data_IF_838152246962
#
_entry.id   IF_838152246962
#
_cell.length_a   1.000
_cell.length_b   1.000
_cell.length_c   1.000
_cell.angle_alpha   90.00
_cell.angle_beta   90.00
_cell.angle_gamma   90.00
#
_symmetry.space_group_name_H-M   'P 1'
#
loop_
_entity.id
_entity.type
_entity.pdbx_description
1 polymer ?
#
# COMPACT_ATOMS: atom_id res chain seq x y z
N UNK A 1 -2.03 1.88 27.79
CA UNK A 1 -1.94 0.90 28.60
C UNK A 1 -2.68 -0.07 27.87
N UNK A 2 -2.24 -0.89 26.97
CA UNK A 2 -2.20 -1.78 26.37
C UNK A 2 -2.71 -3.26 26.78
N UNK A 3 -3.57 -3.43 26.84
CA UNK A 3 -3.90 -4.53 27.64
C UNK A 3 -3.05 -5.94 27.04
N UNK A 4 -2.47 -6.87 27.94
CA UNK A 4 -2.06 -8.00 27.29
C UNK A 4 -2.78 -9.25 27.40
N UNK A 5 -3.68 -9.06 26.36
CA UNK A 5 -5.25 -10.26 26.08
C UNK A 5 -4.64 -10.70 24.89
N UNK A 6 -4.61 -12.40 24.95
CA UNK A 6 -4.13 -13.11 23.53
C UNK A 6 -5.29 -12.86 22.45
N UNK A 7 -6.81 -12.42 22.42
CA UNK A 7 -7.39 -12.02 21.20
C UNK A 7 -8.19 -10.73 22.04
N UNK A 8 -7.84 -9.39 21.34
CA UNK A 8 -8.71 -8.42 21.96
C UNK A 8 -10.14 -8.38 20.78
N UNK A 9 -11.68 -8.45 21.62
CA UNK A 9 -12.71 -8.26 20.26
C UNK A 9 -13.11 -6.83 20.14
N UNK A 10 -13.29 -6.28 19.14
CA UNK A 10 -13.55 -5.20 18.82
C UNK A 10 -14.96 -4.46 20.11
N UNK A 11 -14.53 -2.99 20.20
CA UNK A 11 -15.22 -2.47 21.68
C UNK A 11 -16.79 -2.02 20.92
N UNK A 12 -17.75 -2.43 22.25
CA UNK A 12 -19.08 -2.21 22.04
C UNK A 12 -19.54 -0.99 20.78
N UNK A 13 -18.78 -0.21 20.88
CA UNK A 13 -19.02 1.29 20.23
C UNK A 13 -18.98 0.93 18.50
N UNK A 14 -18.03 0.14 18.48
CA UNK A 14 -17.66 -0.08 16.80
C UNK A 14 -18.65 -1.16 16.37
N UNK A 15 -19.13 -2.13 17.27
CA UNK A 15 -20.17 -2.99 16.86
C UNK A 15 -21.85 -2.15 16.70
N UNK A 16 -21.88 -1.48 17.82
CA UNK A 16 -23.43 -0.64 17.80
C UNK A 16 -23.30 -0.30 16.17
N UNK A 17 -22.11 0.69 16.26
CA UNK A 17 -21.80 1.44 14.29
C UNK A 17 -22.91 0.75 13.33
N UNK A 18 -22.11 -0.84 13.33
CA UNK A 18 -22.82 -1.59 12.32
C UNK A 18 -24.02 -2.31 12.32
N UNK A 19 -24.08 -2.30 13.59
CA UNK A 19 -25.76 -2.73 14.06
C UNK A 19 -26.45 -1.82 13.86
N UNK A 20 -26.37 -0.22 14.08
CA UNK A 20 -27.03 0.66 13.57
C UNK A 20 -27.18 0.93 11.81
N UNK A 21 -26.13 0.94 11.39
CA UNK A 21 -26.30 0.46 9.68
C UNK A 21 -27.46 -0.21 8.74
N UNK A 22 -27.10 -1.56 9.40
CA UNK A 22 -27.68 -2.83 9.51
C UNK A 22 -29.11 -3.14 9.76
N UNK A 23 -29.61 -2.57 11.40
CA UNK A 23 -30.74 -2.56 11.46
C UNK A 23 -32.10 -1.40 11.76
N UNK A 24 -30.71 -0.25 12.48
CA UNK A 24 -31.89 1.14 12.41
C UNK A 24 -31.81 1.85 10.99
N UNK A 25 -30.67 2.00 10.26
CA UNK A 25 -30.46 2.53 8.99
C UNK A 25 -30.85 1.83 8.02
N UNK A 26 -31.10 0.45 8.23
CA UNK A 26 -31.58 -0.25 7.36
C UNK A 26 -30.73 -0.12 5.85
N UNK A 27 -29.79 -0.11 5.90
CA UNK A 27 -28.85 -0.11 4.45
C UNK A 27 -29.08 -1.42 3.49
N UNK A 28 -29.40 -0.72 2.18
CA UNK A 28 -29.50 -1.53 0.94
C UNK A 28 -28.27 -2.68 0.48
N UNK A 29 -27.11 -1.88 0.86
CA UNK A 29 -25.82 -2.03 0.15
C UNK A 29 -24.69 -1.03 1.33
N UNK A 30 -23.48 -1.48 1.99
CA UNK A 30 -22.45 -0.85 2.59
C UNK A 30 -21.21 -0.83 1.33
N UNK A 31 -20.84 0.45 1.11
CA UNK A 31 -19.50 0.68 0.29
C UNK A 31 -18.20 1.12 1.08
N UNK A 32 -17.23 0.51 1.36
CA UNK A 32 -16.26 0.63 1.95
C UNK A 32 -15.40 1.44 0.46
N UNK A 33 -14.27 2.54 0.98
CA UNK A 33 -13.66 3.37 0.89
C UNK A 33 -12.21 3.41 0.96
N UNK A 34 -10.92 2.88 0.24
CA UNK A 34 -9.81 2.68 1.14
C UNK A 34 -9.22 1.46 0.70
N UNK A 35 -7.83 0.80 1.38
CA UNK A 35 -7.33 -0.33 1.23
C UNK A 35 -6.66 -1.30 2.29
N UNK A 36 -7.40 -0.85 3.39
CA UNK A 36 -7.57 -1.89 4.45
C UNK A 36 -8.36 -1.70 5.75
N UNK A 37 -9.46 -2.36 5.49
CA UNK A 37 -11.08 -2.01 6.30
C UNK A 37 -10.50 -3.02 7.59
N UNK A 38 -10.78 -2.06 8.47
CA UNK A 38 -10.55 -2.90 10.21
C UNK A 38 -11.20 -3.75 10.59
N UNK A 39 -12.64 -3.93 9.60
CA UNK A 39 -13.63 -5.21 9.86
C UNK A 39 -13.18 -6.21 9.17
N UNK A 40 -12.48 -6.57 8.54
CA UNK A 40 -11.72 -7.48 7.75
C UNK A 40 -10.27 -8.14 8.66
N UNK A 41 -9.97 -7.31 9.64
CA UNK A 41 -8.88 -7.85 10.18
C UNK A 41 -9.57 -7.90 11.92
N UNK A 42 -10.59 -7.78 12.13
CA UNK A 42 -11.56 -8.53 13.21
C UNK A 42 -10.66 -9.88 13.63
N UNK A 43 -10.74 -10.45 15.04
CA UNK A 43 -10.67 -11.58 15.89
C UNK A 43 -11.44 -12.87 15.11
N UNK A 44 -10.81 -13.74 14.62
CA UNK A 44 -12.12 -15.13 13.79
C UNK A 44 -11.07 -15.59 12.90
N UNK A 45 -11.70 -16.43 12.10
CA UNK A 45 -11.59 -17.56 11.30
C UNK A 45 -10.75 -16.71 9.99
N UNK A 46 -9.69 -17.31 9.48
CA UNK A 46 -8.63 -16.49 8.21
C UNK A 46 -9.82 -16.75 7.23
N UNK A 47 -10.93 -17.97 6.98
CA UNK A 47 -11.34 -18.34 5.78
C UNK A 47 -13.02 -18.89 6.53
N UNK A 48 -13.90 -19.15 5.84
CA UNK A 48 -15.04 -19.95 5.96
C UNK A 48 -15.54 -19.02 7.47
N UNK A 49 -16.16 -18.11 7.43
CA UNK A 49 -16.22 -17.43 8.62
C UNK A 49 -17.55 -18.29 9.41
N UNK A 50 -18.33 -18.22 10.81
CA UNK A 50 -19.07 -18.93 11.19
C UNK A 50 -19.50 -17.92 11.87
N UNK A 51 -21.23 -17.87 11.76
CA UNK A 51 -21.86 -16.52 12.87
C UNK A 51 -21.66 -15.98 13.70
N UNK A 52 -20.51 -15.99 14.40
CA UNK A 52 -19.84 -15.64 15.87
C UNK A 52 -18.57 -14.96 15.92
N UNK A 53 -18.04 -15.03 13.80
CA UNK A 53 -16.82 -14.46 13.95
C UNK A 53 -17.17 -12.97 13.76
N UNK A 54 -16.05 -12.46 14.16
CA UNK A 54 -16.29 -11.13 14.07
C UNK A 54 -16.68 -10.03 12.82
N UNK A 55 -15.85 -10.29 12.14
CA UNK A 55 -15.90 -9.72 10.49
C UNK A 55 -17.70 -10.24 9.81
N UNK A 56 -18.17 -11.75 10.37
CA UNK A 56 -19.21 -11.74 9.75
C UNK A 56 -20.63 -10.85 10.63
N UNK A 57 -20.27 -11.26 11.92
CA UNK A 57 -21.23 -10.29 12.38
C UNK A 57 -21.16 -8.48 11.95
N UNK A 58 -20.54 -8.14 12.02
CA UNK A 58 -19.69 -6.72 11.18
C UNK A 58 -20.82 -6.40 10.06
N UNK A 59 -20.37 -7.00 9.19
CA UNK A 59 -21.09 -7.29 7.62
C UNK A 59 -22.93 -7.96 7.62
N UNK A 60 -22.89 -8.70 8.70
CA UNK A 60 -24.23 -9.26 8.85
C UNK A 60 -25.07 -9.75 6.92
N UNK A 61 -26.04 -9.33 7.00
CA UNK A 61 -26.75 -9.79 5.85
C UNK A 61 -26.66 -8.42 4.86
N UNK A 62 -26.00 -7.39 5.60
CA UNK A 62 -26.03 -6.23 4.12
C UNK A 62 -24.93 -6.16 2.65
N UNK A 63 -25.10 -6.41 1.73
CA UNK A 63 -23.97 -6.62 0.79
C UNK A 63 -22.67 -5.72 1.27
N UNK A 64 -21.41 -5.92 1.03
CA UNK A 64 -20.46 -4.90 1.25
C UNK A 64 -19.94 -5.17 -0.10
N UNK A 65 -19.82 -3.85 -0.61
CA UNK A 65 -19.08 -3.44 -1.66
C UNK A 65 -17.21 -2.54 -1.24
N UNK A 66 -16.55 -3.11 -1.97
CA UNK A 66 -15.03 -2.53 -1.06
C UNK A 66 -14.54 -1.78 -2.48
N UNK A 67 -14.46 -0.41 -3.16
CA UNK A 67 -13.47 0.16 -4.02
C UNK A 67 -11.97 0.28 -3.48
N UNK A 68 -11.12 -0.32 -4.03
CA UNK A 68 -10.10 -1.48 -3.68
C UNK A 68 -9.27 -0.63 -4.79
N UNK A 69 -7.53 -0.41 -4.29
CA UNK A 69 -6.28 -0.25 -5.44
C UNK A 69 -5.99 -1.56 -5.97
N UNK A 70 -5.79 -1.28 -7.11
CA UNK A 70 -5.15 -2.86 -8.16
C UNK A 70 -4.20 -3.12 -7.52
N UNK A 71 -3.10 -2.30 -7.20
CA UNK A 71 -1.81 -3.00 -6.66
C UNK A 71 -1.89 -3.21 -5.07
N UNK A 72 -2.31 -3.58 -4.47
CA UNK A 72 -2.93 -4.34 -3.31
C UNK A 72 -3.51 -5.61 -3.22
N UNK A 73 -3.64 -6.12 -3.79
CA UNK A 73 -4.61 -7.81 -4.44
C UNK A 73 -4.63 -8.86 -2.94
N UNK A 74 -3.30 -8.74 -2.23
CA UNK A 74 -3.29 -9.10 -0.67
C UNK A 74 -3.82 -8.81 -0.10
N UNK A 75 -4.50 -7.68 0.39
CA UNK A 75 -5.26 -6.99 1.46
C UNK A 75 -6.83 -7.33 0.91
N UNK A 76 -6.95 -6.75 -0.51
CA UNK A 76 -7.64 -7.33 -0.75
C UNK A 76 -8.73 -8.57 -1.19
N UNK A 77 -8.10 -9.51 -1.04
CA UNK A 77 -8.24 -11.37 -1.09
C UNK A 77 -8.36 -11.36 0.82
N UNK A 78 -8.33 -10.82 1.64
CA UNK A 78 -8.81 -10.63 3.25
C UNK A 78 -10.16 -10.09 3.02
N UNK A 79 -10.52 -8.67 2.45
CA UNK A 79 -11.70 -8.31 2.46
C UNK A 79 -12.46 -9.10 1.55
N UNK A 80 -12.20 -9.59 0.43
CA UNK A 80 -13.20 -10.77 -0.07
C UNK A 80 -13.44 -12.13 0.68
N UNK A 81 -12.56 -12.46 1.55
CA UNK A 81 -12.58 -13.81 2.23
C UNK A 81 -13.29 -13.51 3.70
N UNK A 82 -12.80 -12.61 4.27
CA UNK A 82 -13.05 -12.47 5.40
C UNK A 82 -14.23 -11.24 5.88
N UNK A 83 -14.29 -10.41 4.78
CA UNK A 83 -15.03 -9.18 4.86
C UNK A 83 -16.78 -9.35 3.66
N UNK A 84 -16.29 -10.57 3.59
CA UNK A 84 -17.63 -10.96 2.10
C UNK A 84 -18.10 -10.03 1.06
N UNK A 85 -16.60 -9.06 1.30
CA UNK A 85 -16.76 -8.06 -0.08
C UNK A 85 -16.78 -8.04 -1.29
N UNK A 86 -18.17 -7.73 -2.35
CA UNK A 86 -17.60 -7.55 -3.58
C UNK A 86 -16.05 -6.64 -3.99
N UNK A 87 -14.92 -6.61 -4.45
CA UNK A 87 -14.15 -5.60 -5.05
C UNK A 87 -14.11 -5.08 -5.83
N UNK A 88 -14.35 -3.92 -6.07
CA UNK A 88 -14.18 -2.94 -7.33
C UNK A 88 -12.72 -2.42 -7.37
N UNK A 89 -11.96 -2.68 -8.19
CA UNK A 89 -10.45 -1.92 -8.34
C UNK A 89 -10.75 -1.02 -9.09
N UNK A 90 -9.81 0.11 -8.57
CA UNK A 90 -9.42 1.32 -9.10
C UNK A 90 -8.13 1.10 -9.64
N UNK A 91 -7.59 2.51 -10.31
CA UNK A 91 -6.24 2.05 -11.21
C UNK A 91 -5.22 3.08 -9.96
N UNK A 92 -4.15 2.87 -9.57
CA UNK A 92 -3.48 3.69 -8.71
C UNK A 92 -3.47 5.10 -9.44
N UNK A 93 -2.92 6.18 -8.65
CA UNK A 93 -2.22 7.30 -9.33
C UNK A 93 -1.50 7.43 -10.27
N UNK A 94 -1.79 8.43 -11.47
CA UNK A 94 -0.71 8.71 -12.71
C UNK A 94 0.78 8.86 -12.00
N UNK A 95 1.67 7.57 -12.54
CA UNK A 95 3.03 8.13 -11.93
C UNK A 95 4.02 8.68 -12.58
N UNK A 96 4.42 9.79 -11.99
CA UNK A 96 5.90 10.50 -12.89
C UNK A 96 6.88 10.65 -12.71
N UNK A 97 7.99 10.43 -12.97
CA UNK A 97 9.02 10.64 -12.71
C UNK A 97 9.67 11.79 -12.00
N UNK A 98 10.52 11.85 -10.52
CA UNK A 98 10.45 12.96 -10.15
C UNK A 98 11.55 13.12 -10.64
N UNK A 99 11.96 14.43 -10.80
CA UNK A 99 13.48 15.38 -10.96
C UNK A 99 14.06 15.18 -9.90
N UNK A 100 15.33 15.21 -9.66
CA UNK A 100 16.26 15.71 -8.55
C UNK A 100 16.35 17.16 -8.41
N UNK A 101 16.27 17.65 -7.12
CA UNK A 101 16.10 19.38 -6.61
C UNK A 101 16.63 19.47 -5.81
N UNK A 102 17.28 20.96 -5.66
CA UNK A 102 17.84 21.54 -4.88
C UNK A 102 19.32 20.72 -4.75
N UNK A 103 20.13 20.60 -3.71
CA UNK A 103 20.97 20.03 -3.31
C UNK A 103 21.45 18.70 -4.49
N UNK A 104 20.48 18.13 -4.24
CA UNK A 104 20.58 16.72 -5.05
C UNK A 104 20.81 16.88 -6.51
N UNK A 105 19.97 17.73 -6.74
CA UNK A 105 20.57 18.32 -8.76
C UNK A 105 22.56 19.39 -8.44
N UNK A 106 23.05 19.65 -7.56
CA UNK A 106 24.51 19.91 -6.85
C UNK A 106 24.75 18.89 -7.18
N UNK A 107 24.83 17.58 -6.42
CA UNK A 107 25.41 16.66 -6.36
C UNK A 107 25.58 15.26 -7.83
N UNK A 108 24.64 15.98 -8.35
CA UNK A 108 24.60 14.97 -9.60
C UNK A 108 25.25 15.92 -10.43
N UNK A 109 25.49 17.39 -10.54
CA UNK A 109 26.55 18.06 -11.54
C UNK A 109 27.58 18.00 -10.79
N UNK A 110 28.44 17.90 -9.49
CA UNK A 110 29.69 17.20 -9.61
C UNK A 110 30.05 16.40 -9.89
N UNK A 111 29.03 14.76 -9.38
CA UNK A 111 29.26 13.90 -9.83
C UNK A 111 29.55 13.62 -11.22
N UNK A 112 28.78 14.35 -12.47
CA UNK A 112 29.21 14.61 -13.32
C UNK A 112 30.15 15.14 -14.15
N UNK A 113 30.53 16.11 -13.41
CA UNK A 113 31.90 17.09 -13.40
C UNK A 113 33.11 16.42 -13.27
N UNK A 114 33.13 15.64 -11.66
CA UNK A 114 33.85 13.98 -11.54
C UNK A 114 34.29 13.61 -12.62
N UNK A 115 33.54 12.98 -13.38
CA UNK A 115 33.43 11.79 -13.92
C UNK A 115 34.22 12.32 -15.61
N UNK A 116 34.24 13.39 -15.98
CA UNK A 116 34.21 14.38 -17.10
C UNK A 116 35.97 14.04 -17.10
N UNK A 117 36.38 14.86 -15.96
CA UNK A 117 37.99 15.10 -15.67
C UNK A 117 38.52 13.80 -15.56
N UNK A 118 38.09 12.59 -14.82
CA UNK A 118 38.63 11.32 -14.79
C UNK A 118 38.41 10.34 -15.84
N UNK A 119 37.56 10.90 -17.34
CA UNK A 119 37.61 10.35 -18.58
C UNK A 119 38.39 11.69 -19.13
N UNK A 120 39.25 12.64 -19.27
CA UNK A 120 40.07 13.25 -19.69
C UNK A 120 41.25 12.64 -19.30
N UNK A 121 41.60 12.81 -18.15
CA UNK A 121 42.29 12.27 -17.55
C UNK A 121 43.54 10.94 -17.79
N UNK A 122 42.76 9.92 -18.55
CA UNK A 122 43.00 8.84 -19.24
C UNK A 122 43.08 9.62 -20.43
N UNK A 123 42.36 10.09 -21.20
CA UNK A 123 43.05 10.33 -22.42
C UNK A 123 44.27 10.86 -22.62
N UNK A 124 44.42 12.06 -22.44
CA UNK A 124 45.78 12.70 -22.19
C UNK A 124 46.55 11.60 -21.85
N UNK A 125 46.27 10.83 -20.71
CA UNK A 125 47.83 9.59 -20.56
C UNK A 125 48.04 9.18 -21.56
N UNK A 126 46.96 8.23 -22.19
CA UNK A 126 46.94 7.55 -23.31
C UNK A 126 47.79 8.24 -24.56
N UNK A 127 47.02 9.42 -24.96
CA UNK A 127 47.69 10.44 -26.20
C UNK A 127 49.29 10.81 -25.62
N UNK A 128 49.96 10.60 -24.34
CA UNK A 128 51.08 11.21 -23.91
C UNK A 128 52.13 9.59 -23.71
N UNK A 129 51.80 8.71 -23.77
CA UNK A 129 52.21 7.77 -24.04
C UNK A 129 52.41 6.85 -25.36
N UNK A 130 51.53 7.28 -26.22
CA UNK A 130 51.33 6.60 -27.94
C UNK A 130 52.24 7.48 -28.22
N UNK A 131 52.96 8.92 -28.31
CA UNK A 131 53.59 9.25 -28.76
C UNK A 131 55.13 9.23 -28.24
N UNK A 132 55.15 8.99 -27.31
CA UNK A 132 56.75 8.01 -26.87
C UNK A 132 57.76 6.18 -27.66
N UNK A 133 56.67 6.10 -28.35
CA UNK A 133 56.62 4.95 -28.93
C UNK A 133 57.58 5.31 -30.46
N UNK A 134 57.15 6.32 -30.75
CA UNK A 134 57.35 7.23 -31.93
C UNK A 134 58.74 7.34 -32.87
N UNK A 135 59.59 7.96 -31.91
CA UNK A 135 60.55 8.36 -31.93
C UNK A 135 61.89 7.78 -31.49
#
# INVERSE_FOLDING_TARGET
>A
MIYNVGVLPPHHQYLAYYAWINMVFNASAMIHMGTMGSYEWLPGKEVMLAGFDFPDIVVDETPSIYIYRVDNAADGLAAKRRGLAVIIDHLTPAMKSTGLYGELLTLKELISNYKKLMNSSKTSTWQRYGTRHLN
#
